data_IF_071179762793
#
_entry.id   IF_071179762793
#
_cell.length_a   1.000
_cell.length_b   1.000
_cell.length_c   1.000
_cell.angle_alpha   90.00
_cell.angle_beta   90.00
_cell.angle_gamma   90.00
#
_symmetry.space_group_name_H-M   'P 1'
#
loop_
_entity.id
_entity.type
_entity.pdbx_description
1 polymer ?
#
# COMPACT_ATOMS: atom_id res chain seq x y z
N UNK A 1 1.52 -5.96 -27.32
CA UNK A 1 1.10 -5.12 -26.87
C UNK A 1 1.54 -3.64 -26.25
N UNK A 2 1.16 -2.60 -26.53
CA UNK A 2 2.13 -1.60 -27.47
C UNK A 2 2.01 -0.89 -25.76
N UNK A 3 2.95 -1.18 -24.99
CA UNK A 3 3.96 -0.43 -24.12
C UNK A 3 3.72 1.38 -24.28
N UNK A 4 3.87 1.93 -23.16
CA UNK A 4 3.59 3.64 -23.39
C UNK A 4 5.41 3.85 -23.23
N UNK A 5 5.48 4.58 -24.59
CA UNK A 5 6.53 4.84 -24.60
C UNK A 5 7.20 5.85 -23.69
N UNK A 6 8.35 5.94 -23.46
CA UNK A 6 9.34 7.41 -22.34
C UNK A 6 9.14 8.74 -22.57
N UNK A 7 8.65 9.01 -24.07
CA UNK A 7 8.69 10.28 -24.55
C UNK A 7 6.98 10.77 -23.98
N UNK A 8 6.40 11.45 -24.88
CA UNK A 8 5.68 12.45 -25.13
C UNK A 8 4.37 11.69 -25.50
N UNK A 9 2.66 11.41 -24.71
CA UNK A 9 2.33 10.37 -25.40
C UNK A 9 1.51 10.99 -26.13
N UNK A 10 1.89 10.13 -27.14
CA UNK A 10 0.51 10.55 -28.32
C UNK A 10 -0.95 10.47 -27.61
N UNK A 11 -1.67 11.17 -28.09
CA UNK A 11 -3.03 11.63 -27.88
C UNK A 11 -3.94 10.30 -28.06
N UNK A 12 -3.28 9.29 -28.61
CA UNK A 12 -4.02 8.22 -29.23
C UNK A 12 -3.52 6.86 -28.89
N UNK A 13 -2.96 6.66 -27.79
CA UNK A 13 -2.42 5.30 -26.82
C UNK A 13 -3.36 5.10 -26.22
N UNK A 14 -3.73 3.92 -26.08
CA UNK A 14 -4.58 2.73 -25.17
C UNK A 14 -3.69 1.97 -24.67
N UNK A 15 -4.56 2.43 -23.68
CA UNK A 15 -3.94 1.26 -22.15
C UNK A 15 -4.61 -0.32 -21.87
N UNK A 16 -4.44 -1.29 -22.55
CA UNK A 16 -5.27 -2.39 -22.53
C UNK A 16 -6.90 -2.23 -23.27
N UNK A 17 -6.81 -1.70 -24.36
CA UNK A 17 -7.91 -0.99 -24.63
C UNK A 17 -9.29 -0.76 -24.17
N UNK A 18 -8.45 -0.09 -22.88
CA UNK A 18 -9.66 0.26 -21.28
C UNK A 18 -8.85 1.81 -21.51
N UNK A 19 -8.18 2.26 -21.30
CA UNK A 19 -8.33 3.54 -20.96
C UNK A 19 -7.43 4.10 -22.18
N UNK A 20 -7.71 5.57 -22.19
CA UNK A 20 -7.18 6.34 -23.07
C UNK A 20 -6.29 7.35 -22.40
N UNK A 21 -4.80 7.15 -22.81
CA UNK A 21 -4.09 7.35 -22.41
C UNK A 21 -4.10 9.53 -22.44
N UNK A 22 -3.47 10.53 -21.54
CA UNK A 22 -3.56 11.74 -21.65
C UNK A 22 -2.05 12.28 -21.40
N UNK A 23 -2.09 13.62 -20.76
CA UNK A 23 -1.02 14.36 -20.61
C UNK A 23 -0.12 13.81 -19.39
N UNK A 24 1.23 13.84 -19.24
CA UNK A 24 1.43 13.60 -18.25
C UNK A 24 1.38 14.73 -16.57
N UNK A 25 1.05 14.14 -15.97
CA UNK A 25 0.70 15.11 -14.35
C UNK A 25 1.97 15.37 -13.28
N UNK A 26 2.60 13.81 -13.47
CA UNK A 26 3.54 13.91 -12.39
C UNK A 26 4.99 13.04 -12.82
N UNK A 27 5.99 13.49 -12.33
CA UNK A 27 7.74 12.70 -13.33
C UNK A 27 8.29 12.25 -11.38
N UNK A 28 7.76 11.21 -11.41
CA UNK A 28 9.36 10.88 -10.03
C UNK A 28 10.41 9.85 -10.38
N UNK A 29 11.33 9.58 -9.57
CA UNK A 29 12.61 8.82 -10.25
C UNK A 29 12.27 8.14 -10.62
N UNK A 30 11.20 6.80 -10.24
CA UNK A 30 10.91 4.98 -10.79
C UNK A 30 9.27 5.04 -11.40
N UNK A 31 8.77 6.22 -11.64
CA UNK A 31 7.12 6.18 -11.96
C UNK A 31 7.12 7.44 -12.37
N UNK A 32 5.82 7.29 -13.65
CA UNK A 32 5.54 8.60 -14.50
C UNK A 32 3.93 8.25 -13.77
N UNK A 33 3.16 9.58 -13.58
CA UNK A 33 1.49 9.55 -13.07
C UNK A 33 0.92 10.78 -15.20
N UNK A 34 0.14 9.33 -15.41
CA UNK A 34 -0.98 10.22 -16.45
C UNK A 34 -2.27 10.58 -16.05
N UNK A 35 -2.88 11.55 -16.76
CA UNK A 35 -3.99 11.69 -16.75
C UNK A 35 -4.77 10.47 -17.85
N UNK A 36 -5.40 9.78 -17.60
CA UNK A 36 -6.55 9.34 -18.75
C UNK A 36 -7.59 9.59 -18.18
N UNK A 37 -8.50 8.36 -19.64
CA UNK A 37 -9.78 8.45 -19.68
C UNK A 37 -10.66 7.06 -19.97
N UNK A 38 -11.43 6.68 -18.89
CA UNK A 38 -12.01 5.26 -19.01
C UNK A 38 -13.01 4.63 -20.22
N UNK A 39 -12.32 4.51 -21.55
CA UNK A 39 -12.76 4.66 -22.70
C UNK A 39 -14.47 4.04 -22.54
N UNK A 40 -15.03 3.11 -22.35
CA UNK A 40 -16.62 3.11 -21.69
C UNK A 40 -17.51 3.50 -21.33
N UNK A 41 -16.83 4.85 -19.99
CA UNK A 41 -17.42 5.38 -19.17
C UNK A 41 -17.37 7.10 -19.65
N UNK A 42 -16.49 7.34 -19.89
CA UNK A 42 -15.73 8.74 -20.03
C UNK A 42 -15.12 9.10 -18.85
N UNK A 43 -14.93 8.46 -18.16
CA UNK A 43 -14.32 8.89 -16.46
C UNK A 43 -13.00 8.88 -16.03
N UNK A 44 -12.53 10.38 -16.26
CA UNK A 44 -11.25 10.62 -15.90
C UNK A 44 -10.27 10.26 -14.95
N UNK A 45 -9.53 9.58 -14.75
CA UNK A 45 -8.55 9.09 -14.06
C UNK A 45 -6.90 8.82 -14.01
N UNK A 46 -6.47 8.66 -12.81
CA UNK A 46 -4.64 9.15 -13.14
C UNK A 46 -4.27 7.65 -12.90
N UNK A 47 -3.33 7.40 -14.04
CA UNK A 47 -2.36 6.19 -14.11
C UNK A 47 -1.03 6.33 -14.01
N UNK A 48 -0.67 5.71 -12.58
CA UNK A 48 0.71 5.85 -11.96
C UNK A 48 1.46 5.20 -12.74
N UNK A 49 2.36 4.93 -13.60
CA UNK A 49 3.11 4.23 -14.32
C UNK A 49 4.59 3.90 -13.76
N UNK A 50 4.55 2.32 -13.39
CA UNK A 50 6.17 2.04 -12.17
C UNK A 50 6.71 0.73 -13.22
N UNK A 51 8.49 1.31 -13.27
CA UNK A 51 8.97 0.40 -14.34
C UNK A 51 9.30 -0.71 -13.31
N UNK A 52 9.21 -1.82 -14.10
CA UNK A 52 9.75 -3.34 -12.64
C UNK A 52 11.16 -3.32 -13.12
N UNK A 53 11.56 -2.99 -13.84
CA UNK A 53 13.32 -3.14 -14.28
C UNK A 53 13.47 -1.89 -12.74
N UNK A 54 13.15 -0.75 -12.99
CA UNK A 54 13.09 0.31 -11.96
C UNK A 54 13.17 -0.33 -10.11
N UNK A 55 11.79 -0.58 -10.05
CA UNK A 55 11.68 -1.40 -8.68
C UNK A 55 12.69 -2.35 -8.13
N UNK A 56 13.22 -3.16 -9.38
CA UNK A 56 14.25 -4.24 -8.98
C UNK A 56 15.22 -3.34 -8.26
N UNK A 57 15.92 -2.81 -9.48
CA UNK A 57 17.19 -2.30 -9.02
C UNK A 57 17.45 -1.39 -8.05
N UNK A 58 16.18 -0.56 -7.67
CA UNK A 58 16.11 0.29 -6.45
C UNK A 58 15.68 -0.95 -5.31
N UNK A 59 15.96 -2.05 -5.13
CA UNK A 59 14.96 -2.53 -3.94
C UNK A 59 13.77 -2.12 -3.22
N UNK A 60 12.87 -1.52 -4.06
CA UNK A 60 11.84 -0.93 -4.23
C UNK A 60 10.64 -1.91 -4.19
N UNK A 61 10.86 -3.29 -4.38
CA UNK A 61 9.29 -4.01 -4.53
C UNK A 61 8.50 -3.91 -3.65
N UNK A 62 9.46 -4.30 -2.12
CA UNK A 62 8.70 -4.44 -0.92
C UNK A 62 7.67 -2.93 -0.77
N UNK A 63 8.28 -1.56 -0.98
CA UNK A 63 7.55 -0.63 -1.30
C UNK A 63 6.49 -0.12 -1.50
N UNK A 64 6.46 -0.71 -3.08
CA UNK A 64 5.37 -0.25 -4.04
C UNK A 64 3.86 -1.70 -3.69
N UNK A 65 4.56 -2.85 -3.25
CA UNK A 65 3.54 -3.76 -3.09
C UNK A 65 2.62 -3.40 -1.62
N UNK A 66 3.82 -2.79 -1.11
CA UNK A 66 2.71 -2.13 0.29
C UNK A 66 1.84 -1.09 0.33
N UNK A 67 2.38 -0.21 -0.99
CA UNK A 67 1.47 0.93 -1.37
C UNK A 67 0.10 0.67 -1.54
N UNK A 68 0.22 -0.58 -2.54
CA UNK A 68 -0.63 -1.29 -3.25
C UNK A 68 -1.99 -1.46 -2.32
N UNK A 69 -1.09 -2.57 -1.46
CA UNK A 69 -1.88 -3.35 -0.44
C UNK A 69 -2.75 -2.42 0.37
N UNK A 70 -2.07 -1.34 0.93
CA UNK A 70 -2.76 -0.15 1.81
C UNK A 70 -3.78 0.42 0.58
N UNK A 71 -3.67 1.14 -0.21
CA UNK A 71 -4.69 1.89 -1.09
C UNK A 71 -5.75 0.70 -0.97
N UNK A 72 -5.42 -0.68 -1.40
CA UNK A 72 -7.01 -1.53 -1.64
C UNK A 72 -7.45 -1.42 -0.62
N UNK A 73 -7.41 -1.74 0.64
CA UNK A 73 -8.23 -0.98 2.08
C UNK A 73 -8.56 -0.10 2.56
N UNK A 74 -8.01 1.32 1.64
CA UNK A 74 -8.69 2.77 2.21
C UNK A 74 -9.67 3.25 1.35
N UNK A 75 -10.79 2.88 1.76
CA UNK A 75 -12.27 4.12 0.69
C UNK A 75 -12.33 4.57 2.01
N UNK A 76 -12.45 6.09 1.81
CA UNK A 76 -12.40 7.42 2.54
C UNK A 76 -12.50 8.56 1.39
N UNK A 77 -13.65 9.15 1.65
CA UNK A 77 -13.95 10.78 0.51
C UNK A 77 -13.05 11.45 0.16
N UNK A 78 -12.10 11.34 1.31
CA UNK A 78 -10.58 12.23 1.18
C UNK A 78 -9.66 11.51 1.36
N UNK A 79 -9.56 10.51 0.69
CA UNK A 79 -8.24 9.48 0.20
C UNK A 79 -8.66 9.40 -0.84
N UNK A 80 -7.33 9.53 -1.91
CA UNK A 80 -7.24 8.71 -3.11
C UNK A 80 -7.28 7.21 -3.44
N UNK A 81 -8.44 7.22 -4.43
CA UNK A 81 -9.07 5.49 -3.97
C UNK A 81 -8.32 4.93 -5.12
N UNK A 82 -7.65 3.77 -5.55
CA UNK A 82 -7.13 2.44 -6.18
C UNK A 82 -8.52 1.97 -6.36
N UNK A 83 -8.89 1.97 -7.88
CA UNK A 83 -9.87 1.33 -8.83
C UNK A 83 -9.46 0.38 -9.16
N UNK A 84 -8.30 -0.25 -9.68
CA UNK A 84 -6.91 -1.02 -10.34
C UNK A 84 -5.73 -1.18 -10.47
N UNK A 85 -5.05 -2.26 -10.63
CA UNK A 85 -3.57 -2.63 -10.76
C UNK A 85 -3.79 -3.00 -12.08
N UNK A 86 -2.66 -2.80 -12.95
CA UNK A 86 -2.54 -3.43 -14.31
C UNK A 86 -1.02 -3.69 -14.42
N UNK A 87 -0.79 -4.69 -15.40
CA UNK A 87 1.00 -5.15 -15.36
C UNK A 87 1.00 -5.17 -17.00
N UNK A 88 2.11 -4.95 -17.45
CA UNK A 88 2.83 -5.33 -18.72
C UNK A 88 4.03 -6.16 -18.57
N UNK A 89 4.50 -6.97 -19.57
CA UNK A 89 6.08 -7.30 -19.29
C UNK A 89 7.03 -6.32 -18.68
N UNK A 90 7.15 -5.11 -18.70
CA UNK A 90 8.08 -4.49 -17.89
C UNK A 90 7.48 -3.43 -17.12
N UNK A 91 6.33 -3.02 -17.28
CA UNK A 91 5.69 -1.49 -16.43
C UNK A 91 4.37 -2.37 -14.87
N UNK A 92 4.55 -1.70 -13.83
CA UNK A 92 3.63 -1.76 -13.38
C UNK A 92 2.40 -0.64 -13.53
N UNK A 93 1.16 -0.56 -13.56
CA UNK A 93 0.03 0.75 -13.81
C UNK A 93 -1.09 0.37 -12.49
N UNK A 94 -0.97 1.62 -11.61
CA UNK A 94 -1.87 1.93 -10.61
C UNK A 94 -3.20 2.79 -11.60
N UNK A 95 -4.36 2.63 -11.55
CA UNK A 95 -5.32 3.36 -12.05
C UNK A 95 -6.13 3.54 -11.10
N UNK A 96 -6.20 5.26 -10.61
CA UNK A 96 -6.57 5.90 -9.44
C UNK A 96 -7.77 6.82 -9.43
N UNK A 97 -8.23 7.55 -8.69
CA UNK A 97 -8.83 8.57 -8.34
C UNK A 97 -8.15 9.81 -9.46
N UNK A 98 -8.75 10.85 -10.17
CA UNK A 98 -8.33 11.78 -10.84
C UNK A 98 -8.82 13.11 -10.39
N UNK A 99 -7.76 13.78 -9.40
CA UNK A 99 -7.63 14.67 -8.95
C UNK A 99 -7.76 16.02 -9.54
N UNK A 100 -8.34 17.09 -10.17
CA UNK A 100 -8.66 18.05 -10.88
C UNK A 100 -8.22 18.68 -10.53
N UNK A 101 -8.13 19.54 -9.60
CA UNK A 101 -7.79 20.73 -8.43
C UNK A 101 -6.22 21.05 -8.70
N UNK A 102 -5.49 19.93 -8.92
CA UNK A 102 -4.09 19.79 -8.63
C UNK A 102 -3.78 19.44 -7.17
N UNK A 103 -2.32 19.71 -6.58
CA UNK A 103 -2.02 20.36 -5.39
C UNK A 103 -2.75 21.37 -4.74
N UNK A 104 -2.66 20.99 -3.62
CA UNK A 104 -3.52 22.06 -2.47
C UNK A 104 -2.92 23.55 -2.78
N UNK A 105 -1.64 23.04 -2.52
CA UNK A 105 -0.43 24.23 -1.99
C UNK A 105 -0.17 25.26 -3.62
N UNK A 106 -0.18 24.76 -4.34
CA UNK A 106 -0.30 25.24 -5.73
C UNK A 106 -0.94 26.41 -5.27
N UNK A 107 -1.97 26.47 -4.74
CA UNK A 107 -3.02 27.27 -4.59
C UNK A 107 -2.84 28.59 -3.27
N UNK A 108 -2.17 27.65 -1.73
CA UNK A 108 -1.79 28.59 -1.09
C UNK A 108 -0.84 29.44 -1.30
N UNK A 109 0.53 28.87 -2.64
CA UNK A 109 1.25 30.07 -2.87
C UNK A 109 0.82 31.36 -3.19
N UNK A 110 -0.50 31.19 -4.11
CA UNK A 110 -1.20 32.51 -4.56
C UNK A 110 -1.94 33.60 -3.76
N UNK A 111 -1.73 32.80 -2.30
CA UNK A 111 -2.23 33.89 -1.14
C UNK A 111 -2.52 32.89 -0.23
N UNK A 112 -2.76 33.18 1.00
CA UNK A 112 -2.64 32.64 2.02
C UNK A 112 -4.46 32.21 2.59
N UNK A 113 -4.83 31.10 2.87
CA UNK A 113 -6.19 30.93 2.75
C UNK A 113 -7.08 31.79 4.40
N UNK A 114 -8.11 32.06 4.09
CA UNK A 114 -8.99 32.31 5.27
C UNK A 114 -8.81 31.24 6.80
N UNK A 115 -9.27 31.97 7.76
CA UNK A 115 -9.15 30.85 9.13
C UNK A 115 -10.38 29.64 8.34
N UNK A 116 -11.62 30.17 7.73
CA UNK A 116 -12.05 29.15 7.48
C UNK A 116 -11.92 28.22 6.60
N UNK A 117 -11.25 28.73 5.12
CA UNK A 117 -11.25 27.47 4.31
C UNK A 117 -9.62 26.49 4.81
N UNK A 118 -9.11 27.40 5.56
CA UNK A 118 -7.92 26.47 6.43
C UNK A 118 -8.68 25.21 7.27
N UNK A 119 -9.55 25.36 8.05
CA UNK A 119 -10.29 24.89 8.79
C UNK A 119 -11.01 23.96 8.03
N UNK A 120 -11.65 24.17 7.06
CA UNK A 120 -12.34 23.08 6.17
C UNK A 120 -11.34 22.07 5.53
N UNK A 121 -10.29 22.24 5.04
CA UNK A 121 -9.31 21.53 4.49
C UNK A 121 -8.53 20.57 5.76
N UNK A 122 -8.50 21.13 6.84
CA UNK A 122 -7.88 20.43 8.14
C UNK A 122 -9.12 19.38 8.59
N UNK A 123 -9.88 19.78 8.86
CA UNK A 123 -11.18 18.86 8.76
C UNK A 123 -11.25 17.50 8.04
N UNK A 124 -11.24 17.75 6.98
CA UNK A 124 -11.05 17.13 5.54
C UNK A 124 -9.50 16.20 6.03
N UNK A 125 -8.90 16.70 6.09
CA UNK A 125 -7.51 15.98 6.51
C UNK A 125 -7.48 14.83 7.26
N UNK A 126 -7.77 15.47 8.49
CA UNK A 126 -8.39 14.93 9.87
C UNK A 126 -9.11 13.91 10.39
N UNK A 127 -10.10 13.66 9.05
CA UNK A 127 -11.14 12.86 8.94
C UNK A 127 -10.16 11.39 7.71
N UNK A 128 -9.48 12.30 7.31
CA UNK A 128 -8.42 10.93 6.34
C UNK A 128 -7.67 10.34 7.40
N UNK A 129 -7.12 10.73 7.95
CA UNK A 129 -5.56 10.24 8.95
C UNK A 129 -6.17 9.42 9.76
N UNK A 130 -7.79 10.32 10.40
CA UNK A 130 -7.99 9.29 11.59
C UNK A 130 -8.89 8.21 10.76
N UNK A 131 -8.80 7.84 9.61
CA UNK A 131 -9.23 6.57 9.40
C UNK A 131 -8.29 5.61 9.42
N UNK A 132 -7.41 6.36 8.37
CA UNK A 132 -6.36 5.30 8.30
C UNK A 132 -5.71 4.61 9.46
N UNK A 133 -5.70 5.64 10.49
CA UNK A 133 -5.06 5.19 12.09
C UNK A 133 -6.18 4.31 12.45
N UNK A 134 -7.38 4.15 12.37
CA UNK A 134 -8.07 3.22 12.61
C UNK A 134 -7.82 1.63 12.09
N UNK A 135 -7.15 1.60 11.12
CA UNK A 135 -7.36 0.72 10.21
C UNK A 135 -5.79 0.11 10.49
N UNK A 136 -4.79 0.67 11.47
CA UNK A 136 -3.99 0.87 11.84
C UNK A 136 -2.50 1.03 10.88
N UNK A 137 -2.79 2.11 9.33
CA UNK A 137 -2.26 2.35 9.02
C UNK A 137 -1.63 3.87 8.95
N UNK A 138 -0.26 3.80 9.13
CA UNK A 138 0.35 5.59 9.49
C UNK A 138 0.83 5.98 8.04
N UNK A 139 0.62 7.01 7.56
CA UNK A 139 1.40 7.62 6.51
C UNK A 139 2.47 8.00 6.55
N UNK A 140 3.41 8.62 7.47
CA UNK A 140 4.23 9.02 7.89
C UNK A 140 5.32 10.30 6.73
N UNK A 141 4.74 9.90 5.88
CA UNK A 141 5.22 11.28 4.47
C UNK A 141 3.90 12.15 3.97
N UNK A 142 3.49 12.76 5.67
CA UNK A 142 1.94 13.94 5.02
C UNK A 142 2.56 15.10 5.09
N UNK A 143 2.64 15.49 3.61
CA UNK A 143 3.41 16.87 3.10
C UNK A 143 2.19 17.41 1.75
N UNK A 144 2.70 18.76 1.79
CA UNK A 144 2.07 19.61 0.49
C UNK A 144 1.73 18.85 -0.61
N UNK A 145 2.54 18.20 -1.33
CA UNK A 145 2.44 17.48 -2.90
C UNK A 145 1.73 16.21 -2.87
N UNK A 146 1.52 15.95 -1.15
CA UNK A 146 0.55 14.12 -1.06
C UNK A 146 -0.92 14.79 -0.54
N UNK A 147 -0.97 16.39 -0.99
CA UNK A 147 -2.62 16.86 -0.51
C UNK A 147 -3.26 17.39 -1.95
N UNK A 148 -3.73 16.82 -2.45
CA UNK A 148 -4.37 17.32 -3.63
C UNK A 148 -5.98 17.59 -3.74
N UNK A 149 -6.86 17.93 -4.63
CA UNK A 149 -7.98 18.57 -4.55
C UNK A 149 -9.10 17.90 -5.96
N UNK A 150 -10.04 17.58 -5.30
CA UNK A 150 -10.82 16.94 -6.71
C UNK A 150 -11.24 18.05 -7.63
N UNK A 151 -12.57 17.57 -8.11
CA UNK A 151 -13.06 18.43 -9.25
C UNK A 151 -14.08 19.23 -8.13
N UNK A 152 -14.56 19.62 -6.92
CA UNK A 152 -15.43 19.86 -6.05
C UNK A 152 -14.67 20.56 -5.04
N UNK A 153 -13.16 20.58 -5.47
CA UNK A 153 -12.54 21.12 -4.43
C UNK A 153 -12.26 20.66 -3.04
N UNK A 154 -12.28 19.26 -2.79
CA UNK A 154 -12.47 18.40 -1.72
C UNK A 154 -11.48 17.75 -1.66
N UNK A 155 -10.79 17.56 -0.23
CA UNK A 155 -9.13 17.23 -0.51
C UNK A 155 -9.23 15.66 -0.17
N UNK A 156 -8.03 15.30 -1.32
CA UNK A 156 -7.84 14.16 -1.64
C UNK A 156 -6.20 13.95 -0.97
N UNK A 157 -6.30 12.71 -0.19
CA UNK A 157 -4.80 12.33 0.31
C UNK A 157 -4.24 11.09 -0.70
N UNK A 158 -3.18 11.24 -0.50
CA UNK A 158 -2.59 10.39 -1.58
C UNK A 158 -0.79 9.83 -1.21
N UNK A 159 -0.46 8.89 -2.00
CA UNK A 159 1.25 8.71 -2.24
C UNK A 159 1.52 7.83 -0.59
N UNK A 160 0.86 6.56 -0.28
CA UNK A 160 0.92 5.60 1.05
C UNK A 160 2.39 5.02 0.67
N UNK A 161 3.04 5.54 -0.15
CA UNK A 161 4.84 4.65 -0.76
C UNK A 161 5.81 4.50 0.55
N UNK A 162 5.70 5.67 1.73
CA UNK A 162 6.72 5.25 3.17
C UNK A 162 5.70 4.74 4.29
N UNK A 163 4.53 4.57 3.64
CA UNK A 163 3.26 4.21 5.28
C UNK A 163 3.79 3.18 5.27
N UNK A 164 3.26 3.02 6.94
CA UNK A 164 3.47 1.83 7.82
C UNK A 164 2.31 1.18 7.95
N UNK A 165 1.90 -0.27 7.89
CA UNK A 165 1.30 -0.96 8.83
C UNK A 165 1.77 -1.61 10.58
N UNK A 166 0.36 -1.55 10.97
CA UNK A 166 0.38 -2.58 12.22
C UNK A 166 1.63 -3.46 12.58
N UNK A 167 1.76 -3.95 11.73
CA UNK A 167 2.18 -5.46 11.34
C UNK A 167 3.82 -5.32 11.56
N UNK A 168 4.46 -3.64 11.18
CA UNK A 168 5.65 -3.27 11.25
C UNK A 168 6.09 -2.60 12.13
N UNK A 169 4.92 -2.74 13.12
CA UNK A 169 5.15 -2.07 14.70
C UNK A 169 6.33 -3.40 15.31
N UNK A 170 7.37 -3.01 15.75
CA UNK A 170 8.06 -3.73 16.62
C UNK A 170 7.44 -4.38 18.02
N UNK A 171 8.39 -5.38 18.40
CA UNK A 171 7.84 -5.89 20.10
C UNK A 171 8.19 -4.45 21.09
N UNK A 172 8.78 -3.52 20.80
CA UNK A 172 8.05 -2.46 21.90
C UNK A 172 7.20 -1.62 21.55
N UNK A 173 6.23 -1.54 20.60
CA UNK A 173 5.13 -1.23 20.47
C UNK A 173 5.53 0.35 19.08
N UNK A 174 6.92 0.04 18.51
CA UNK A 174 7.10 1.54 18.22
C UNK A 174 8.04 0.87 16.40
N UNK A 175 7.70 2.29 15.89
CA UNK A 175 8.30 1.95 14.42
C UNK A 175 9.94 2.56 14.45
N UNK A 176 10.94 2.59 13.38
CA UNK A 176 11.68 2.36 13.31
C UNK A 176 12.96 3.14 12.35
N UNK A 177 12.03 3.13 11.12
CA UNK A 177 12.60 3.21 10.06
C UNK A 177 11.99 4.99 9.96
N UNK A 178 13.45 5.62 9.70
CA UNK A 178 13.80 6.82 9.51
C UNK A 178 13.20 7.31 7.92
N UNK A 179 11.83 8.10 7.74
CA UNK A 179 11.58 8.99 7.02
C UNK A 179 10.53 10.51 6.37
N UNK A 180 10.31 10.44 5.78
CA UNK A 180 9.53 11.76 5.85
C UNK A 180 10.24 13.09 5.07
N UNK A 181 9.82 14.01 5.08
CA UNK A 181 10.37 15.67 4.27
C UNK A 181 10.82 16.25 5.38
N UNK A 182 11.88 16.19 5.45
CA UNK A 182 12.98 17.07 6.55
C UNK A 182 11.70 18.67 7.71
N UNK A 183 11.18 19.01 6.69
CA UNK A 183 10.76 20.45 7.41
C UNK A 183 9.12 19.54 8.22
N UNK A 184 8.57 18.71 7.96
CA UNK A 184 7.21 18.45 8.15
C UNK A 184 7.48 16.71 9.30
N UNK A 185 8.85 16.96 9.62
CA UNK A 185 9.42 15.24 10.30
C UNK A 185 9.12 15.64 11.92
N UNK A 186 8.45 14.93 12.57
CA UNK A 186 8.40 15.02 14.25
C UNK A 186 9.67 14.89 14.67
N UNK A 187 9.88 15.55 16.12
CA UNK A 187 11.30 15.29 16.85
C UNK A 187 11.40 14.02 17.31
N UNK A 188 10.59 13.15 17.65
CA UNK A 188 11.01 12.02 17.85
C UNK A 188 11.32 11.07 16.93
N UNK A 189 11.31 11.43 15.52
CA UNK A 189 12.17 10.53 14.54
C UNK A 189 13.61 10.77 14.16
N UNK A 190 13.89 12.07 14.98
CA UNK A 190 15.28 12.40 14.88
C UNK A 190 16.04 11.59 15.76
N UNK A 191 15.43 11.22 17.16
CA UNK A 191 15.99 10.66 18.14
C UNK A 191 16.56 8.98 18.02
N UNK A 192 16.15 8.82 16.69
CA UNK A 192 16.44 7.25 16.53
C UNK A 192 16.06 6.31 17.68
N UNK A 193 15.41 6.52 18.50
CA UNK A 193 14.77 5.46 19.26
C UNK A 193 13.01 4.61 19.63
N UNK A 194 13.01 4.64 18.29
CA UNK A 194 11.34 4.55 17.79
C UNK A 194 10.61 5.41 17.89
N UNK A 195 9.38 5.64 17.50
CA UNK A 195 8.43 6.38 17.27
C UNK A 195 6.71 5.73 16.93
N UNK A 196 5.78 6.30 17.29
CA UNK A 196 4.47 6.07 17.29
C UNK A 196 4.22 6.64 15.76
N UNK A 197 3.47 5.63 15.16
CA UNK A 197 3.29 6.44 13.82
C UNK A 197 1.89 7.38 13.99
N UNK A 198 1.50 7.24 14.77
CA UNK A 198 0.09 8.10 14.66
C UNK A 198 0.50 9.09 15.12
N UNK A 199 1.38 9.68 16.15
CA UNK A 199 1.92 10.62 17.10
C UNK A 199 2.40 11.70 15.65
N UNK A 200 3.54 10.84 14.63
CA UNK A 200 4.43 11.57 13.55
C UNK A 200 3.53 11.94 12.77
N UNK A 201 2.17 11.69 12.50
CA UNK A 201 1.50 11.99 11.40
C UNK A 201 0.78 13.22 11.58
N UNK A 202 0.28 13.39 13.00
CA UNK A 202 -0.46 13.84 13.86
C UNK A 202 0.37 15.74 14.14
N UNK A 203 1.78 15.65 14.27
CA UNK A 203 2.72 16.53 13.75
C UNK A 203 2.90 17.39 12.76
N UNK A 204 2.91 16.34 11.68
CA UNK A 204 3.07 16.64 9.97
C UNK A 204 1.42 17.65 9.64
N UNK A 205 0.72 16.54 10.42
CA UNK A 205 -0.68 17.55 10.45
C UNK A 205 -0.70 19.39 11.46
N UNK A 206 -0.24 19.18 11.98
CA UNK A 206 0.18 20.34 12.40
C UNK A 206 1.27 21.44 11.77
N UNK A 207 2.19 20.84 10.90
CA UNK A 207 2.81 21.59 10.51
C UNK A 207 1.20 22.11 8.66
N UNK A 208 1.05 21.39 8.53
CA UNK A 208 0.48 21.44 7.61
C UNK A 208 -0.49 22.89 7.87
N UNK A 209 -1.96 22.53 9.05
CA UNK A 209 -2.56 23.47 9.27
C UNK A 209 -1.71 24.61 9.27
N UNK A 210 -0.55 25.04 9.87
CA UNK A 210 0.11 26.21 10.30
C UNK A 210 0.35 26.45 8.87
N UNK A 211 0.83 25.98 7.68
CA UNK A 211 1.18 26.38 6.31
C UNK A 211 -0.04 26.45 6.09
N UNK A 212 -1.04 26.13 5.97
CA UNK A 212 -2.37 26.79 5.36
C UNK A 212 -2.94 28.21 5.90
N UNK A 213 -2.98 28.47 7.44
CA UNK A 213 -2.99 29.78 7.66
C UNK A 213 -1.77 31.06 7.64
N UNK A 214 -0.27 30.61 7.03
CA UNK A 214 0.17 31.54 7.37
C UNK A 214 1.27 31.65 6.21
N UNK A 215 1.47 30.41 4.92
CA UNK A 215 1.92 30.59 3.80
C UNK A 215 3.17 30.34 3.63
N UNK A 216 3.52 29.67 5.11
CA UNK A 216 4.72 29.59 5.11
C UNK A 216 4.84 28.73 6.26
N UNK A 217 6.30 28.13 6.29
CA UNK A 217 6.85 27.10 7.69
C UNK A 217 6.88 27.51 9.20
N UNK A 218 6.69 26.51 9.62
CA UNK A 218 6.40 27.21 11.26
C UNK A 218 7.87 26.95 11.93
N UNK A 219 8.65 25.85 11.13
CA UNK A 219 10.38 25.55 11.61
C UNK A 219 11.08 25.86 10.09
N UNK A 220 11.75 27.05 10.19
CA UNK A 220 12.47 28.14 8.87
C UNK A 220 13.44 28.51 9.36
N UNK A 221 14.57 27.61 9.09
CA UNK A 221 15.77 28.18 9.43
C UNK A 221 17.02 28.15 7.88
N UNK A 222 18.09 28.81 7.06
CA UNK A 222 18.83 28.70 6.17
C UNK A 222 19.71 27.26 6.48
N UNK A 223 19.88 26.92 7.99
CA UNK A 223 20.96 25.70 8.17
C UNK A 223 19.79 25.18 8.76
N UNK A 224 20.22 23.54 7.80
CA UNK A 224 19.25 22.32 8.49
C UNK A 224 19.35 21.74 9.75
N UNK A 225 20.66 21.81 10.28
CA UNK A 225 20.78 22.03 12.15
C UNK A 225 19.94 22.99 12.88
N UNK A 226 20.11 24.28 12.63
CA UNK A 226 19.06 25.53 12.94
C UNK A 226 17.98 24.87 13.06
N UNK A 227 17.27 24.42 11.81
CA UNK A 227 15.76 24.10 11.71
C UNK A 227 15.69 22.75 12.76
N UNK A 228 16.66 22.30 12.88
CA UNK A 228 16.00 20.67 13.66
C UNK A 228 15.85 21.20 14.96
N UNK A 229 16.50 21.86 15.48
CA UNK A 229 16.70 22.65 16.88
C UNK A 229 15.60 22.96 17.06
N UNK A 230 14.92 24.30 16.30
CA UNK A 230 13.78 24.57 16.09
C UNK A 230 12.58 23.49 16.35
N UNK A 231 12.78 22.53 15.37
CA UNK A 231 11.46 21.10 15.44
C UNK A 231 12.11 20.15 17.26
N UNK A 232 13.22 20.25 17.27
CA UNK A 232 13.24 19.68 18.40
C UNK A 232 12.83 20.35 19.89
N UNK A 233 12.90 21.67 19.74
CA UNK A 233 12.07 22.43 20.78
C UNK A 233 10.62 22.56 20.41
N UNK A 234 10.29 22.36 19.49
CA UNK A 234 8.55 23.37 19.31
C UNK A 234 8.67 24.16 19.18
N UNK A 235 9.28 25.31 18.92
CA UNK A 235 10.12 26.85 19.05
C UNK A 235 9.03 27.37 17.61
N UNK A 236 8.03 27.56 17.84
CA UNK A 236 7.18 28.35 16.32
C UNK A 236 6.55 29.68 16.68
N UNK A 237 6.26 30.41 15.80
CA UNK A 237 5.74 31.69 16.15
C UNK A 237 4.62 31.89 15.20
N UNK A 238 3.36 31.94 15.64
CA UNK A 238 1.83 31.99 14.88
C UNK A 238 1.94 33.78 14.36
N UNK A 239 1.28 33.67 13.12
CA UNK A 239 1.16 34.85 12.15
C UNK A 239 -0.02 36.09 13.47
N UNK A 240 0.56 37.09 13.40
CA UNK A 240 -0.51 38.36 14.30
C UNK A 240 -2.08 38.14 14.03
N UNK A 241 -2.43 37.33 12.84
CA UNK A 241 -3.69 37.35 12.32
C UNK A 241 -4.20 35.96 12.31
N UNK A 242 -3.45 35.05 13.20
CA UNK A 242 -4.19 33.68 13.63
C UNK A 242 -5.07 33.87 15.01
N UNK A 243 -6.09 33.38 15.05
CA UNK A 243 -6.44 33.52 15.96
C UNK A 243 -6.58 32.81 17.41
N UNK A 244 -7.06 33.10 18.69
CA UNK A 244 -6.41 32.77 19.92
C UNK A 244 -6.57 31.16 19.68
N UNK A 245 -7.58 30.67 19.39
CA UNK A 245 -8.31 29.46 19.08
C UNK A 245 -7.58 28.72 18.67
N UNK A 246 -7.00 28.94 16.92
CA UNK A 246 -6.22 28.48 15.90
C UNK A 246 -4.97 27.97 17.27
N UNK A 247 -4.32 28.95 17.69
CA UNK A 247 -2.98 29.23 18.15
C UNK A 247 -2.86 28.02 19.35
N UNK A 248 -3.97 28.08 20.37
CA UNK A 248 -3.90 27.01 20.90
C UNK A 248 -3.68 25.59 20.59
N UNK A 249 -4.87 25.17 19.27
CA UNK A 249 -5.12 24.29 18.62
C UNK A 249 -3.45 23.53 18.15
N UNK A 250 -2.78 24.73 17.64
CA UNK A 250 -1.35 24.69 16.73
C UNK A 250 -0.58 24.34 17.83
N UNK A 251 -0.50 25.21 19.37
CA UNK A 251 0.47 24.69 20.28
C UNK A 251 0.46 23.16 20.83
N UNK A 252 -0.86 22.62 21.00
CA UNK A 252 -1.26 21.47 21.26
C UNK A 252 -1.05 20.55 20.27
N UNK A 253 -1.03 20.32 18.58
CA UNK A 253 -0.68 19.60 17.63
C UNK A 253 0.94 19.58 17.66
N UNK A 254 1.70 21.26 18.06
CA UNK A 254 3.01 20.95 17.83
C UNK A 254 3.76 20.66 18.59
N UNK A 255 3.24 19.94 19.68
CA UNK A 255 4.03 19.48 21.28
C UNK A 255 4.94 19.08 20.65
N UNK A 256 6.54 18.83 21.06
CA UNK A 256 7.27 18.24 20.85
C UNK A 256 7.17 16.64 21.39
N UNK A 257 7.13 16.54 22.49
CA UNK A 257 6.77 15.61 23.39
C UNK A 257 5.75 14.98 23.04
N UNK A 258 5.63 13.71 22.28
CA UNK A 258 4.95 12.86 21.79
C UNK A 258 3.70 11.78 22.79
N UNK A 259 3.73 12.21 24.31
CA UNK A 259 3.24 11.92 25.39
C UNK A 259 1.91 12.53 25.71
N UNK A 260 2.65 14.09 25.45
CA UNK A 260 1.39 14.90 25.58
C UNK A 260 0.95 15.48 24.59
N UNK A 261 1.22 15.46 23.40
CA UNK A 261 1.04 15.77 22.16
C UNK A 261 -0.56 15.67 21.86
N UNK A 262 -1.60 16.22 21.56
CA UNK A 262 -2.93 15.75 21.07
C UNK A 262 -3.33 14.25 20.04
N UNK A 263 -4.12 13.86 20.72
CA UNK A 263 -4.36 13.26 19.94
C UNK A 263 -5.83 13.18 18.81
N UNK A 264 -6.41 12.25 17.72
CA UNK A 264 -6.69 12.54 16.51
C UNK A 264 -8.18 13.09 17.51
N UNK A 265 -8.85 11.97 18.87
CA UNK A 265 -10.05 13.08 19.33
C UNK A 265 -10.17 13.92 19.81
N UNK A 266 -8.51 14.33 20.51
CA UNK A 266 -8.36 15.75 21.04
C UNK A 266 -8.43 16.57 19.92
N UNK A 267 -8.55 16.72 18.76
CA UNK A 267 -8.55 17.48 17.62
C UNK A 267 -10.06 17.39 17.49
N UNK A 268 -10.80 16.41 17.30
CA UNK A 268 -12.42 16.45 16.90
C UNK A 268 -13.24 17.54 17.74
N UNK A 269 -12.73 17.20 19.32
CA UNK A 269 -13.20 17.63 20.68
C UNK A 269 -12.50 19.47 20.63
N UNK A 270 -11.74 19.70 20.11
CA UNK A 270 -10.91 21.14 20.18
C UNK A 270 -12.46 22.54 19.44
N UNK A 271 -12.42 22.62 20.28
CA UNK A 271 -13.63 24.27 19.98
C UNK A 271 -13.11 24.85 18.30
N UNK A 272 -12.33 25.20 18.19
CA UNK A 272 -11.82 25.87 16.69
C UNK A 272 -12.09 24.50 15.69
N UNK A 273 -11.93 23.47 15.86
CA UNK A 273 -11.83 22.07 15.05
C UNK A 273 -13.57 21.80 14.89
N UNK A 274 -14.33 22.18 15.86
CA UNK A 274 -15.53 21.70 15.89
C UNK A 274 -16.37 22.63 14.96
N UNK A 275 -16.40 24.25 14.55
CA UNK A 275 -16.78 25.25 14.10
C UNK A 275 -17.18 24.14 12.71
N UNK A 276 -18.38 24.62 12.61
CA UNK A 276 -18.96 23.61 11.16
C UNK A 276 -18.61 22.32 10.73
N UNK A 277 -17.64 21.34 11.60
CA UNK A 277 -17.36 20.20 11.47
C UNK A 277 -18.86 18.88 11.19
N UNK A 278 -18.92 18.56 9.99
CA UNK A 278 -19.47 17.48 9.67
C UNK A 278 -18.89 16.40 9.69
N UNK A 279 -19.61 15.31 10.68
CA UNK A 279 -18.70 13.61 10.46
C UNK A 279 -18.99 13.20 9.53
N UNK A 280 -17.37 12.35 8.25
CA UNK A 280 -17.68 11.53 7.41
C UNK A 280 -18.52 10.58 7.86
N UNK A 281 -19.50 10.48 7.29
CA UNK A 281 -19.94 9.08 7.28
C UNK A 281 -19.70 8.32 6.60
N UNK A 282 -17.79 7.56 6.73
CA UNK A 282 -17.54 6.57 6.28
C UNK A 282 -18.82 5.31 6.05
N UNK A 283 -19.11 4.64 5.10
CA UNK A 283 -19.76 3.22 5.03
C UNK A 283 -19.30 2.15 6.03
N UNK A 284 -20.24 2.30 7.06
CA UNK A 284 -19.39 1.61 7.95
C UNK A 284 -20.27 -0.28 8.12
N UNK A 285 -19.28 -0.87 8.12
CA UNK A 285 -19.26 -1.74 8.72
C UNK A 285 -20.22 -3.05 8.18
N UNK A 286 -20.69 -2.63 7.25
CA UNK A 286 -21.26 -4.31 6.28
C UNK A 286 -20.46 -4.50 5.24
N UNK A 287 -19.82 -4.15 4.90
CA UNK A 287 -18.34 -5.55 4.64
C UNK A 287 -17.60 -5.62 5.32
N UNK A 288 -17.18 -7.27 5.38
CA UNK A 288 -16.69 -7.69 6.31
C UNK A 288 -15.08 -7.77 6.56
N UNK A 289 -14.90 -7.31 7.66
CA UNK A 289 -13.74 -6.96 8.99
C UNK A 289 -12.86 -8.16 7.88
N UNK A 290 -11.64 -8.01 7.08
CA UNK A 290 -11.07 -9.03 6.83
C UNK A 290 -10.19 -9.62 8.28
N UNK A 291 -11.12 -10.06 8.56
CA UNK A 291 -10.29 -11.05 9.79
C UNK A 291 -10.19 -12.42 8.55
N UNK A 292 -8.30 -12.30 9.16
CA UNK A 292 -7.76 -13.35 8.60
C UNK A 292 -8.13 -14.45 8.87
N UNK A 293 -9.61 -15.00 8.48
CA UNK A 293 -10.32 -16.47 8.41
C UNK A 293 -9.87 -17.29 7.87
N UNK A 294 -9.25 -18.19 7.95
CA UNK A 294 -8.96 -19.54 6.92
C UNK A 294 -9.88 -19.94 6.03
N UNK A 295 -11.07 -19.62 6.57
CA UNK A 295 -12.41 -20.85 6.06
C UNK A 295 -12.88 -19.59 5.43
N UNK A 296 -13.29 -18.44 4.76
CA UNK A 296 -13.72 -17.99 3.68
C UNK A 296 -13.49 -17.90 2.31
N UNK A 297 -13.38 -18.86 1.85
CA UNK A 297 -13.06 -18.74 0.63
C UNK A 297 -13.89 -20.00 -0.34
N UNK A 298 -14.83 -19.08 -0.31
CA UNK A 298 -15.90 -19.77 -1.22
C UNK A 298 -16.66 -18.94 -2.73
N UNK A 299 -16.29 -19.76 -3.73
CA UNK A 299 -17.14 -19.26 -5.06
C UNK A 299 -16.97 -18.34 -5.81
N UNK A 300 -15.90 -17.68 -5.57
CA UNK A 300 -15.94 -16.79 -7.06
C UNK A 300 -14.25 -15.88 -6.83
N UNK A 301 -13.03 -16.74 -6.66
CA UNK A 301 -11.85 -16.66 -7.13
C UNK A 301 -11.17 -15.56 -8.54
N UNK A 302 -12.06 -14.41 -8.50
CA UNK A 302 -11.55 -14.31 -9.51
C UNK A 302 -10.00 -13.34 -8.99
N UNK A 303 -8.86 -13.88 -10.17
CA UNK A 303 -7.67 -13.59 -9.89
C UNK A 303 -7.31 -11.93 -10.12
N UNK A 304 -6.77 -11.28 -9.47
CA UNK A 304 -6.26 -9.63 -9.58
C UNK A 304 -5.53 -9.71 -10.36
N UNK A 305 -4.91 -8.56 -10.95
CA UNK A 305 -3.45 -8.23 -11.89
C UNK A 305 -2.54 -8.27 -10.44
N UNK A 306 -2.71 -8.48 -9.38
CA UNK A 306 -1.70 -8.73 -8.49
C UNK A 306 -1.09 -9.84 -8.61
N UNK A 307 -2.55 -11.59 -8.91
CA UNK A 307 -1.63 -12.93 -8.70
C UNK A 307 -1.01 -12.79 -10.18
N UNK A 308 -1.51 -12.02 -11.15
CA UNK A 308 -1.13 -11.76 -12.27
C UNK A 308 0.79 -11.46 -12.23
N UNK A 309 0.84 -10.56 -11.59
CA UNK A 309 2.44 -9.92 -11.49
C UNK A 309 3.36 -10.29 -10.81
N UNK A 310 2.36 -11.03 -9.86
CA UNK A 310 3.81 -12.20 -9.50
C UNK A 310 4.04 -13.38 -9.90
N UNK A 311 3.33 -13.65 -11.49
CA UNK A 311 3.80 -14.58 -12.32
C UNK A 311 4.62 -14.32 -13.34
N UNK A 312 4.74 -12.70 -13.36
CA UNK A 312 5.51 -12.26 -14.37
C UNK A 312 7.17 -12.39 -14.31
N UNK A 313 7.97 -12.92 -15.19
CA UNK A 313 8.78 -13.79 -14.58
C UNK A 313 10.06 -12.15 -14.13
N UNK A 314 10.83 -12.41 -12.78
CA UNK A 314 11.61 -11.60 -12.53
C UNK A 314 10.77 -10.46 -11.31
N UNK A 315 9.39 -10.71 -10.82
CA UNK A 315 9.18 -10.38 -9.45
C UNK A 315 8.98 -11.49 -9.22
N UNK A 316 9.62 -11.74 -7.98
CA UNK A 316 9.19 -13.06 -6.71
C UNK A 316 8.65 -12.19 -5.59
N UNK A 317 7.10 -12.04 -5.29
CA UNK A 317 6.21 -11.45 -4.57
C UNK A 317 5.88 -12.83 -3.44
N UNK A 318 6.09 -13.76 -3.52
CA UNK A 318 5.83 -15.23 -2.98
C UNK A 318 6.37 -14.15 -0.83
N UNK A 319 7.31 -13.83 -0.86
CA UNK A 319 8.18 -13.78 0.55
C UNK A 319 7.09 -12.52 1.25
N UNK A 320 6.13 -11.75 0.38
CA UNK A 320 4.82 -10.94 0.76
C UNK A 320 3.80 -11.41 1.37
N UNK A 321 3.48 -12.82 1.41
CA UNK A 321 1.88 -13.38 1.39
C UNK A 321 2.11 -13.91 2.85
N UNK A 322 3.22 -13.98 3.23
CA UNK A 322 3.73 -14.96 4.52
C UNK A 322 3.28 -14.37 5.95
N UNK A 323 2.09 -15.14 6.41
CA UNK A 323 1.57 -14.39 7.46
C UNK A 323 2.43 -14.63 8.91
N UNK A 324 2.87 -13.82 9.72
CA UNK A 324 3.76 -13.89 10.78
C UNK A 324 3.40 -15.23 12.21
N UNK A 325 2.97 -15.84 11.73
CA UNK A 325 2.87 -16.66 12.67
C UNK A 325 2.96 -18.35 12.62
N UNK A 326 4.25 -18.70 12.38
CA UNK A 326 5.07 -20.10 11.98
C UNK A 326 5.43 -20.20 10.63
N UNK A 327 6.64 -20.83 10.76
CA UNK A 327 7.18 -21.18 9.21
C UNK A 327 6.43 -21.67 8.48
N UNK A 328 5.78 -21.18 7.98
CA UNK A 328 4.68 -21.90 6.22
C UNK A 328 5.34 -21.38 5.10
N UNK A 329 6.37 -21.69 4.80
CA UNK A 329 6.80 -21.57 3.24
C UNK A 329 5.97 -21.78 2.38
N UNK A 330 5.45 -20.58 1.45
CA UNK A 330 4.26 -21.14 0.36
C UNK A 330 5.35 -20.77 -0.58
N UNK A 331 4.98 -21.67 -1.91
CA UNK A 331 5.22 -21.74 -3.14
C UNK A 331 4.32 -22.00 -4.14
N UNK A 332 4.49 -20.85 -5.44
CA UNK A 332 3.37 -20.66 -6.42
C UNK A 332 3.70 -20.65 -7.21
N UNK A 333 3.10 -21.23 -8.27
CA UNK A 333 3.40 -21.72 -9.46
C UNK A 333 2.06 -21.16 -10.68
N UNK A 334 2.45 -21.09 -12.15
CA UNK A 334 1.50 -21.41 -13.01
C UNK A 334 1.77 -22.99 -13.91
N UNK A 335 0.09 -23.48 -14.16
CA UNK A 335 0.65 -24.78 -14.97
C UNK A 335 -0.97 -24.45 -15.52
N UNK A 336 -0.56 -25.69 -17.09
CA UNK A 336 -1.11 -25.45 -17.81
C UNK A 336 -1.72 -27.03 -17.97
N UNK A 337 -1.58 -27.62 -16.99
CA UNK A 337 -2.25 -29.18 -16.56
C UNK A 337 -3.47 -28.71 -16.29
N UNK A 338 -4.64 -29.81 -16.56
CA UNK A 338 -6.47 -29.51 -15.84
C UNK A 338 -6.09 -29.78 -13.96
N UNK A 339 -7.02 -28.99 -13.48
CA UNK A 339 -6.75 -28.78 -12.41
C UNK A 339 -7.19 -30.58 -11.23
N UNK A 340 -7.89 -31.56 -12.61
CA UNK A 340 -7.84 -32.68 -12.05
C UNK A 340 -6.84 -33.64 -11.64
N UNK A 341 -5.93 -33.30 -12.92
CA UNK A 341 -4.30 -33.94 -13.07
C UNK A 341 -3.73 -33.42 -12.16
N UNK A 342 -3.54 -31.99 -11.73
CA UNK A 342 -2.88 -31.46 -10.96
C UNK A 342 -2.98 -32.38 -9.00
N UNK A 343 -4.21 -32.45 -8.76
CA UNK A 343 -4.73 -32.71 -7.80
C UNK A 343 -4.37 -34.55 -7.82
N UNK A 344 -4.21 -35.25 -9.02
CA UNK A 344 -3.90 -36.88 -8.97
C UNK A 344 -2.43 -36.81 -8.60
N UNK A 345 -1.71 -36.02 -8.96
CA UNK A 345 -0.41 -36.15 -8.81
C UNK A 345 -0.17 -36.22 -7.41
N UNK A 346 -0.68 -35.27 -7.10
CA UNK A 346 -0.04 -34.84 -5.69
C UNK A 346 -1.15 -35.64 -5.13
N UNK A 347 -2.20 -36.46 -4.78
CA UNK A 347 -2.57 -37.71 -4.25
C UNK A 347 -1.85 -38.55 -4.51
N UNK A 348 -1.15 -39.37 -5.61
CA UNK A 348 -0.49 -39.86 -5.97
C UNK A 348 1.16 -40.17 -5.04
N UNK A 349 1.49 -38.81 -4.92
CA UNK A 349 3.08 -38.82 -3.91
C UNK A 349 2.72 -39.21 -2.96
N UNK A 350 1.25 -38.34 -2.00
CA UNK A 350 1.57 -38.35 -0.83
C UNK A 350 1.12 -39.71 -0.27
N UNK A 351 -0.12 -40.79 -1.20
CA UNK A 351 -0.22 -42.22 -0.91
C UNK A 351 1.10 -42.94 -0.73
N UNK A 352 1.56 -42.67 -2.28
CA UNK A 352 3.17 -43.47 -2.42
C UNK A 352 4.10 -43.81 -1.06
N UNK A 353 4.23 -42.01 -0.28
CA UNK A 353 4.86 -42.09 1.01
C UNK A 353 4.10 -42.53 1.94
N UNK A 354 2.99 -42.86 2.28
CA UNK A 354 2.54 -43.45 3.12
C UNK A 354 1.47 -42.24 4.16
N UNK A 355 1.41 -41.33 3.17
CA UNK A 355 1.07 -40.26 3.94
C UNK A 355 -0.58 -40.28 3.74
N UNK A 356 -1.37 -39.41 5.25
CA UNK A 356 -2.78 -39.26 4.72
C UNK A 356 -2.59 -38.37 3.92
N UNK A 357 -4.13 -38.30 2.72
CA UNK A 357 -4.21 -37.44 1.82
C UNK A 357 -5.45 -37.67 1.86
N UNK A 358 -6.26 -36.55 1.74
CA UNK A 358 -7.90 -35.25 2.05
C UNK A 358 -7.84 -34.88 0.55
N UNK A 359 -8.87 -34.58 -0.26
CA UNK A 359 -8.43 -33.95 -1.09
C UNK A 359 -10.45 -33.41 -1.49
N UNK A 360 -10.46 -32.51 -1.55
CA UNK A 360 -11.59 -31.49 -1.82
C UNK A 360 -11.78 -30.78 -3.17
N UNK A 361 -12.83 -30.48 -3.51
CA UNK A 361 -12.96 -29.66 -5.02
C UNK A 361 -11.99 -28.11 -4.48
N UNK A 362 -11.07 -28.17 -5.47
CA UNK A 362 -9.78 -27.16 -5.85
C UNK A 362 -8.76 -27.18 -4.60
N UNK A 363 -8.60 -28.42 -3.86
CA UNK A 363 -7.55 -28.14 -2.69
C UNK A 363 -7.51 -30.16 -2.48
N UNK A 364 -5.90 -30.42 -2.38
CA UNK A 364 -5.68 -31.75 -1.57
C UNK A 364 -4.89 -30.92 -0.84
N UNK A 365 -5.13 -31.93 0.28
CA UNK A 365 -3.86 -31.76 1.52
C UNK A 365 -3.27 -33.56 2.09
N UNK A 366 -2.33 -33.07 2.24
CA UNK A 366 -1.54 -34.23 2.56
C UNK A 366 -0.46 -34.20 4.14
N UNK A 367 -1.06 -35.41 5.01
CA UNK A 367 -0.14 -35.07 6.35
C UNK A 367 0.44 -36.27 6.41
N UNK A 368 1.38 -35.98 7.10
CA UNK A 368 2.54 -37.19 7.76
C UNK A 368 1.70 -37.75 8.85
N UNK A 369 1.85 -39.19 8.99
CA UNK A 369 1.11 -40.03 9.85
C UNK A 369 1.36 -39.50 11.57
N UNK A 370 2.65 -38.47 11.86
CA UNK A 370 2.89 -38.47 13.15
C UNK A 370 2.16 -36.72 13.32
N UNK A 371 1.70 -36.12 12.62
CA UNK A 371 1.44 -34.23 12.47
C UNK A 371 3.08 -33.72 12.04
N UNK A 372 4.13 -34.11 11.42
CA UNK A 372 5.52 -33.80 11.33
C UNK A 372 5.34 -32.89 10.52
N UNK A 373 4.53 -33.21 9.14
CA UNK A 373 4.03 -32.21 7.85
C UNK A 373 2.54 -32.70 7.57
N UNK A 374 2.70 -31.33 7.01
CA UNK A 374 1.46 -31.06 6.76
C UNK A 374 1.70 -30.03 5.03
N UNK A 375 1.19 -30.78 3.49
CA UNK A 375 1.27 -30.01 2.50
C UNK A 375 -0.04 -29.67 2.32
N UNK A 376 -0.24 -28.80 1.95
CA UNK A 376 -1.42 -28.22 0.96
C UNK A 376 -1.67 -27.44 -0.26
N UNK A 377 -1.71 -28.30 -1.19
CA UNK A 377 -2.17 -27.44 -2.64
C UNK A 377 -3.38 -27.35 -2.90
N UNK A 378 -3.57 -26.11 -3.16
CA UNK A 378 -4.54 -25.39 -3.94
C UNK A 378 -4.99 -24.67 -5.33
N UNK A 379 -5.47 -25.37 -6.08
CA UNK A 379 -5.70 -24.81 -7.17
C UNK A 379 -6.46 -23.95 -7.80
N UNK A 380 -6.82 -22.69 -8.36
CA UNK A 380 -7.33 -21.94 -8.76
C UNK A 380 -7.33 -21.72 -10.28
N UNK A 381 -8.49 -21.38 -10.75
CA UNK A 381 -8.37 -21.72 -12.21
C UNK A 381 -8.10 -20.02 -12.90
N UNK A 382 -7.14 -19.69 -13.83
CA UNK A 382 -6.66 -18.58 -14.09
C UNK A 382 -7.68 -18.18 -15.36
N UNK A 383 -7.45 -18.82 -16.31
CA UNK A 383 -8.11 -18.73 -17.76
C UNK A 383 -8.89 -20.20 -18.14
N UNK A 384 -9.11 -20.35 -19.45
CA UNK A 384 -9.62 -21.68 -19.42
C UNK A 384 -7.96 -22.82 -19.90
N UNK A 385 -7.11 -21.82 -20.04
CA UNK A 385 -5.57 -22.56 -20.44
C UNK A 385 -5.21 -22.95 -18.92
N UNK A 386 -4.87 -22.34 -18.12
CA UNK A 386 -4.01 -21.62 -16.76
C UNK A 386 -4.55 -22.11 -15.81
N UNK A 387 -3.96 -23.03 -14.65
CA UNK A 387 -3.91 -22.56 -13.37
C UNK A 387 -3.35 -22.10 -12.58
N UNK A 388 -3.57 -21.87 -11.33
CA UNK A 388 -2.83 -21.49 -10.62
C UNK A 388 -2.45 -22.50 -9.75
N UNK A 389 -1.50 -22.99 -8.94
CA UNK A 389 -0.85 -23.59 -8.00
C UNK A 389 -0.61 -23.20 -6.64
N UNK A 390 -1.25 -22.91 -5.55
CA UNK A 390 -0.66 -22.03 -4.56
C UNK A 390 -0.02 -24.05 -3.75
N UNK A 391 0.98 -23.71 -3.39
CA UNK A 391 1.63 -25.25 -2.43
C UNK A 391 2.14 -23.87 -0.69
N UNK A 392 0.96 -24.95 0.37
CA UNK A 392 1.43 -24.43 1.46
C UNK A 392 1.71 -25.29 2.26
N UNK A 393 3.09 -25.47 3.12
CA UNK A 393 3.30 -26.23 3.95
C UNK A 393 4.06 -26.04 4.96
N UNK A 394 3.71 -26.95 6.09
CA UNK A 394 4.31 -26.95 7.50
C UNK A 394 5.39 -28.17 7.88
N UNK A 395 6.24 -27.96 8.35
CA UNK A 395 7.42 -28.75 8.77
C UNK A 395 7.44 -28.68 10.13
N UNK A 396 7.71 -29.84 11.10
CA UNK A 396 8.64 -29.34 12.41
C UNK A 396 10.11 -30.09 12.16
N UNK A 397 11.24 -29.06 12.00
CA UNK A 397 12.94 -29.21 11.57
C UNK A 397 13.20 -30.23 12.72
N UNK A 398 12.95 -30.73 13.67
CA UNK A 398 13.20 -30.82 14.61
C UNK A 398 13.81 -32.43 14.89
N UNK A 399 12.85 -33.48 14.40
CA UNK A 399 13.13 -34.80 13.80
C UNK A 399 13.78 -35.26 12.68
N UNK A 400 13.17 -34.94 11.74
CA UNK A 400 14.24 -35.48 10.39
C UNK A 400 14.71 -34.43 9.26
N UNK A 401 16.29 -34.63 9.60
CA UNK A 401 17.21 -33.69 8.80
C UNK A 401 17.39 -33.86 7.41
N UNK A 402 16.12 -34.29 6.69
CA UNK A 402 15.57 -33.78 5.57
C UNK A 402 14.34 -33.47 5.62
N UNK A 403 14.19 -32.06 4.25
CA UNK A 403 13.24 -31.09 4.30
C UNK A 403 12.32 -32.59 3.05
N UNK A 404 11.54 -33.06 3.27
CA UNK A 404 10.08 -33.78 2.89
C UNK A 404 9.71 -33.02 1.40
N UNK A 405 9.70 -31.44 1.44
CA UNK A 405 8.96 -31.12 0.13
C UNK A 405 10.46 -31.25 -0.49
N UNK A 406 11.41 -30.95 -0.65
CA UNK A 406 12.72 -31.08 -1.50
C UNK A 406 12.96 -32.33 -2.30
N UNK A 407 12.29 -33.04 -1.01
CA UNK A 407 13.16 -34.75 -1.31
C UNK A 407 11.67 -35.70 -2.18
N UNK A 408 10.59 -35.43 -2.12
CA UNK A 408 9.34 -35.66 -2.20
C UNK A 408 8.18 -35.40 -3.36
N UNK A 409 8.39 -33.95 -3.07
CA UNK A 409 7.20 -33.40 -4.07
C UNK A 409 8.01 -32.44 -4.67
N UNK A 410 8.69 -31.55 -4.77
CA UNK A 410 9.51 -30.39 -5.61
C UNK A 410 9.74 -30.62 -6.81
N UNK A 411 10.48 -31.96 -7.02
CA UNK A 411 10.99 -32.89 -8.33
C UNK A 411 9.97 -33.01 -9.65
N UNK A 412 9.03 -33.35 -8.50
CA UNK A 412 7.53 -34.05 -9.39
C UNK A 412 6.34 -33.00 -9.78
N UNK A 413 6.47 -32.21 -8.88
CA UNK A 413 5.54 -30.64 -9.18
C UNK A 413 6.35 -29.67 -9.81
N UNK A 414 7.87 -29.32 -10.58
CA UNK A 414 7.74 -28.97 -11.34
C UNK A 414 7.79 -29.05 -12.23
N UNK A 415 7.51 -30.53 -12.60
CA UNK A 415 6.84 -30.79 -14.11
C UNK A 415 5.65 -30.17 -14.53
N UNK A 416 4.98 -29.84 -13.42
CA UNK A 416 3.75 -28.76 -13.58
C UNK A 416 3.77 -27.30 -14.30
N UNK A 417 4.41 -27.09 -13.67
CA UNK A 417 5.28 -25.88 -13.71
C UNK A 417 4.89 -25.25 -15.86
N UNK A 418 4.54 -23.89 -15.77
CA UNK A 418 4.65 -23.47 -17.16
C UNK A 418 5.15 -21.85 -17.22
N UNK A 419 5.97 -21.92 -18.27
CA UNK A 419 6.50 -22.88 -19.03
C UNK A 419 7.54 -24.15 -18.75
N UNK A 420 7.54 -25.39 -18.86
CA UNK A 420 8.17 -26.55 -18.54
C UNK A 420 9.64 -25.41 -18.84
N UNK A 421 10.62 -26.30 -17.61
CA UNK A 421 11.94 -25.82 -17.80
C UNK A 421 12.56 -26.08 -18.76
N UNK A 422 12.43 -26.93 -19.09
CA UNK A 422 13.13 -28.18 -20.60
C UNK A 422 13.16 -26.91 -21.81
N UNK A 423 13.87 -25.45 -22.40
CA UNK A 423 14.17 -25.14 -23.38
C UNK A 423 14.57 -23.65 -23.43
N UNK A 424 16.13 -23.86 -22.34
CA UNK A 424 16.79 -22.79 -23.14
C UNK A 424 18.62 -23.13 -23.05
N UNK A 425 18.72 -24.83 -23.12
CA UNK A 425 19.89 -24.96 -23.70
C UNK A 425 20.01 -25.18 -24.83
N UNK A 426 20.20 -23.72 -25.71
CA UNK A 426 20.49 -24.41 -27.54
C UNK A 426 20.00 -22.79 -28.17
N UNK A 427 20.92 -22.04 -27.99
CA UNK A 427 21.70 -21.09 -29.34
C UNK A 427 22.69 -20.35 -28.78
N UNK A 428 23.64 -20.69 -29.10
CA UNK A 428 24.79 -20.40 -29.76
C UNK A 428 25.17 -19.39 -30.26
#
# INVERSE_FOLDING_TARGET
>A
MPEIPDGEVDSKLKLFDKYEMGKILGCGASAKVYHARVIPTGQNVAVKAISKQGIVKGGLTGNVMREISIMRRLRHPHIVRLHEVLATRTKVYTVMDYAKGGELFGKVVKGRFSEDLSRKYFQQLISAVGYCHSRGVYHRDLKPENLLLDENWDLKVTDFGLSAVKDQVRPDGRLHTLCGTPAYVAPEILTQKGYDGAKVDLWSCGVILFVLNASYLPFRDSNLMAMYRKIYKGEFRVPKWTSPELKHLLTRILDANPLTRITIEGIKNDPWFRKGYKEVKTHSDSEPQFKAHPEAYGENNCFNAFDLISYSSGLNLSPMFDCPGGSVVANRFLSAEPVERIGDTVEEIGRGEGMRVTRKKGWVRVEGQNGDFTLVVETNRLTEKLVVVDVKRKQNMEESGQDLWIVKFKSRLSRLIYPPEEQVSGIS
#
